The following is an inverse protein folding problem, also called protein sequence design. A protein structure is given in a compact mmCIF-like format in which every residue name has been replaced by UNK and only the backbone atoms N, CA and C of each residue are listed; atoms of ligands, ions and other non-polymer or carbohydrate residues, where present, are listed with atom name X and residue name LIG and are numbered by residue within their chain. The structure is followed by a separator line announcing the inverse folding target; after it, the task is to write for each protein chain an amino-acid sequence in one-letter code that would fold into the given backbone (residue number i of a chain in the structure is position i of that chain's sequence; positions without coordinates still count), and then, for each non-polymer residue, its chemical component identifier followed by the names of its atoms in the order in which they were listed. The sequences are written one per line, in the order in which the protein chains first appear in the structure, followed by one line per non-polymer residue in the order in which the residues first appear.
data_IF_283040348850
#
_entry.id   IF_283040348850
#
_cell.length_a   1.000
_cell.length_b   1.000
_cell.length_c   1.000
_cell.angle_alpha   90.00
_cell.angle_beta   90.00
_cell.angle_gamma   90.00
#
_symmetry.space_group_name_H-M   'P 1'
#
loop_
_entity.id
_entity.type
_entity.pdbx_description
1 polymer ?
#
# COMPACT_ATOMS: atom_id res chain seq x y z
N UNK A 1 -9.91 33.19 43.41
CA UNK A 1 -10.77 32.23 44.31
C UNK A 1 -11.03 31.02 44.26
N UNK A 2 -10.77 30.36 42.72
CA UNK A 2 -10.98 28.97 42.20
C UNK A 2 -9.92 28.29 42.73
N UNK A 3 -8.80 28.78 42.07
CA UNK A 3 -7.65 27.58 42.85
C UNK A 3 -7.79 27.85 44.33
N UNK A 4 -7.83 28.17 45.34
CA UNK A 4 -8.23 27.61 46.71
C UNK A 4 -9.88 26.24 46.84
N UNK A 5 -10.27 26.46 46.48
CA UNK A 5 -11.89 25.48 46.29
C UNK A 5 -11.60 24.57 45.44
N UNK A 6 -10.52 24.61 44.09
CA UNK A 6 -10.58 23.21 43.36
C UNK A 6 -8.97 22.77 44.79
N UNK A 7 -8.53 23.73 44.82
CA UNK A 7 -7.31 22.68 45.87
C UNK A 7 -7.40 21.88 47.29
N UNK A 8 -8.36 22.84 48.06
CA UNK A 8 -8.81 22.78 49.70
C UNK A 8 -10.16 22.03 49.67
N UNK A 9 -10.85 22.12 48.42
CA UNK A 9 -12.18 21.56 48.54
C UNK A 9 -13.84 22.47 48.50
N UNK A 10 -14.77 22.38 47.96
CA UNK A 10 -15.28 23.42 47.36
C UNK A 10 -15.75 24.60 48.00
N UNK A 11 -16.21 23.52 49.66
CA UNK A 11 -16.81 24.52 50.44
C UNK A 11 -15.91 25.39 51.20
N UNK A 12 -14.54 24.79 51.55
CA UNK A 12 -13.22 25.48 52.59
C UNK A 12 -13.70 26.88 52.97
N UNK A 13 -13.59 27.80 51.87
CA UNK A 13 -14.26 29.14 52.43
C UNK A 13 -15.34 29.26 52.82
N UNK A 14 -16.21 28.86 52.38
CA UNK A 14 -17.57 28.64 53.89
C UNK A 14 -17.64 28.40 54.97
N UNK A 15 -16.96 27.34 54.95
CA UNK A 15 -16.86 26.44 56.63
C UNK A 15 -15.73 26.75 56.78
N UNK A 16 -14.63 27.34 56.73
CA UNK A 16 -13.12 27.82 57.12
C UNK A 16 -12.35 28.95 56.75
N UNK A 17 -13.28 29.71 56.16
CA UNK A 17 -12.49 30.83 55.68
C UNK A 17 -13.06 32.19 56.42
N UNK A 18 -11.94 32.67 56.60
CA UNK A 18 -11.98 34.29 57.53
C UNK A 18 -11.11 35.00 56.62
N UNK A 19 -12.03 36.11 56.45
CA UNK A 19 -10.96 37.08 55.30
C UNK A 19 -10.69 38.57 55.83
N UNK A 20 -9.39 38.40 56.10
CA UNK A 20 -8.20 39.55 56.60
C UNK A 20 -8.01 40.65 55.97
N UNK A 21 -8.57 41.56 56.46
CA UNK A 21 -8.62 42.94 55.35
C UNK A 21 -7.68 43.98 56.14
N UNK A 22 -6.22 43.97 55.17
CA UNK A 22 -5.05 44.98 55.59
C UNK A 22 -5.17 46.32 55.51
N UNK A 23 -4.28 46.86 55.90
CA UNK A 23 -4.58 48.47 55.76
C UNK A 23 -5.18 49.23 56.80
N UNK A 24 -5.85 48.83 57.49
CA UNK A 24 -6.72 49.74 58.80
C UNK A 24 -6.24 50.64 58.94
N UNK A 25 -5.09 51.38 58.89
CA UNK A 25 -4.86 52.71 59.12
C UNK A 25 -5.60 53.82 58.24
N UNK A 26 -5.29 53.21 56.55
CA UNK A 26 -5.78 54.15 55.77
C UNK A 26 -7.91 53.93 56.01
N UNK A 27 -8.32 52.88 56.56
CA UNK A 27 -9.78 52.33 56.99
C UNK A 27 -9.73 53.44 58.16
N UNK A 28 -9.01 53.30 58.80
CA UNK A 28 -9.65 54.50 60.16
C UNK A 28 -9.57 55.94 59.90
N UNK A 29 -8.70 56.57 58.69
CA UNK A 29 -8.52 57.57 58.03
C UNK A 29 -9.99 58.02 57.24
N UNK A 30 -10.70 56.76 56.69
CA UNK A 30 -11.66 57.08 55.79
C UNK A 30 -12.59 57.02 56.52
N UNK A 31 -13.15 56.76 58.36
CA UNK A 31 -13.89 55.72 59.13
C UNK A 31 -13.77 57.52 59.66
N UNK A 32 -12.63 58.33 59.84
CA UNK A 32 -12.76 59.80 61.04
C UNK A 32 -13.47 60.43 59.56
N UNK A 33 -13.37 60.81 57.68
CA UNK A 33 -14.36 61.57 57.46
C UNK A 33 -15.64 60.93 57.22
N UNK A 34 -15.94 59.93 57.08
CA UNK A 34 -17.26 59.24 56.14
C UNK A 34 -18.33 58.78 57.88
N UNK A 35 -17.70 58.27 59.01
CA UNK A 35 -18.14 58.03 59.67
C UNK A 35 -19.15 56.44 59.85
N UNK A 36 -18.32 55.78 58.85
CA UNK A 36 -18.99 54.16 58.28
C UNK A 36 -18.19 53.30 59.13
N UNK A 37 -18.78 52.35 59.66
CA UNK A 37 -17.98 51.37 60.52
C UNK A 37 -17.57 50.30 59.63
N UNK A 38 -16.44 50.00 59.90
CA UNK A 38 -16.17 48.69 58.81
C UNK A 38 -17.39 47.51 58.16
N UNK A 39 -17.95 46.85 58.71
CA UNK A 39 -19.02 46.10 58.56
C UNK A 39 -19.81 46.87 57.47
N UNK A 40 -20.20 48.08 57.84
CA UNK A 40 -21.13 48.81 56.56
C UNK A 40 -20.34 49.09 55.61
N UNK A 41 -19.07 49.21 55.58
CA UNK A 41 -18.16 49.53 54.56
C UNK A 41 -17.76 48.36 53.60
N UNK A 42 -17.70 47.25 54.12
CA UNK A 42 -17.46 45.45 53.94
C UNK A 42 -18.64 45.29 53.07
N UNK A 43 -20.20 45.48 53.56
CA UNK A 43 -21.49 45.43 53.19
C UNK A 43 -21.66 45.82 51.99
N UNK A 44 -20.94 47.37 51.85
CA UNK A 44 -21.20 48.47 50.58
C UNK A 44 -20.21 47.56 49.50
N UNK A 45 -19.31 46.94 49.88
CA UNK A 45 -18.52 46.56 48.64
C UNK A 45 -19.54 45.61 47.23
N UNK A 46 -18.84 45.81 46.08
CA UNK A 46 -19.47 45.49 44.97
C UNK A 46 -18.28 44.01 44.68
N UNK A 47 -18.79 43.02 43.51
CA UNK A 47 -18.13 42.62 42.76
C UNK A 47 -17.20 41.02 43.68
N UNK A 48 -16.15 41.01 43.32
CA UNK A 48 -15.45 39.58 43.83
C UNK A 48 -14.78 39.35 44.74
N UNK A 49 -14.94 40.88 45.76
CA UNK A 49 -14.80 41.17 47.40
C UNK A 49 -15.59 40.74 48.08
N UNK A 50 -16.88 41.05 47.45
CA UNK A 50 -18.13 40.95 48.07
C UNK A 50 -18.56 39.60 48.26
N UNK A 51 -18.40 38.50 46.73
CA UNK A 51 -18.73 37.49 46.41
C UNK A 51 -18.10 36.39 48.14
N UNK A 52 -16.60 37.00 48.09
CA UNK A 52 -15.98 36.81 48.78
C UNK A 52 -16.31 36.01 50.32
N UNK A 53 -16.80 38.11 50.79
CA UNK A 53 -17.32 37.99 52.24
C UNK A 53 -18.24 37.24 52.14
N UNK A 54 -19.03 37.30 51.05
CA UNK A 54 -20.78 36.48 51.71
C UNK A 54 -20.85 35.13 51.76
N UNK A 55 -19.18 34.00 50.56
CA UNK A 55 -19.08 32.81 50.91
C UNK A 55 -18.79 32.54 52.12
N UNK A 56 -17.62 33.64 52.88
CA UNK A 56 -17.16 33.73 54.24
C UNK A 56 -18.32 33.71 55.34
N UNK A 57 -19.33 33.91 54.61
CA UNK A 57 -20.80 34.27 55.86
C UNK A 57 -20.45 35.44 56.99
N UNK A 58 -19.49 36.64 55.65
CA UNK A 58 -19.60 37.51 56.86
C UNK A 58 -18.21 37.77 58.25
N UNK A 59 -17.80 36.67 58.35
CA UNK A 59 -16.00 36.42 58.86
C UNK A 59 -15.34 37.20 58.62
N UNK A 60 -15.40 38.63 58.91
CA UNK A 60 -14.23 39.28 58.36
C UNK A 60 -13.50 40.29 59.52
N UNK A 61 -12.04 40.65 59.52
CA UNK A 61 -11.38 41.51 60.28
C UNK A 61 -10.39 42.27 59.88
N UNK A 62 -10.34 43.15 60.16
CA UNK A 62 -9.46 44.56 59.38
C UNK A 62 -8.22 44.52 60.97
N UNK A 63 -6.83 44.27 60.16
CA UNK A 63 -6.13 44.26 60.05
C UNK A 63 -4.67 45.49 60.31
N UNK A 64 -4.47 46.88 61.22
CA UNK A 64 -3.57 47.80 60.62
C UNK A 64 -2.24 47.20 61.30
N UNK A 65 -1.54 46.55 60.23
CA UNK A 65 -0.07 46.17 60.41
C UNK A 65 0.46 46.76 60.46
N UNK A 66 0.40 48.31 60.54
CA UNK A 66 1.77 49.51 60.85
C UNK A 66 1.39 49.94 62.12
N UNK A 67 0.22 49.52 62.74
CA UNK A 67 0.15 49.89 64.34
C UNK A 67 1.58 49.53 65.33
N UNK A 68 2.07 50.74 66.05
CA UNK A 68 2.73 50.39 67.33
C UNK A 68 2.21 50.40 68.63
N UNK A 69 1.05 50.55 68.94
CA UNK A 69 0.10 50.57 69.44
C UNK A 69 -0.20 49.10 69.99
N UNK A 70 0.45 48.92 71.17
CA UNK A 70 -0.11 47.46 71.67
C UNK A 70 -1.71 46.71 71.76
N UNK A 71 -2.12 48.19 72.49
CA UNK A 71 -3.50 47.44 73.22
C UNK A 71 -4.06 47.62 71.56
N UNK A 72 -4.31 48.05 70.55
CA UNK A 72 -4.64 47.86 69.46
C UNK A 72 -4.46 46.45 68.71
N UNK A 73 -3.57 46.16 68.38
CA UNK A 73 -2.53 44.79 68.08
C UNK A 73 -3.29 43.49 68.93
N UNK A 74 -3.90 43.92 70.25
CA UNK A 74 -4.34 42.93 71.28
C UNK A 74 -6.09 42.50 71.02
N UNK A 75 -6.84 44.32 70.46
CA UNK A 75 -7.70 44.24 70.04
C UNK A 75 -7.64 43.55 68.28
N UNK A 76 -7.17 43.35 68.02
CA UNK A 76 -7.31 43.26 66.59
C UNK A 76 -7.19 41.36 66.36
N UNK A 77 -6.39 41.05 67.26
CA UNK A 77 -5.80 39.35 67.60
C UNK A 77 -7.03 38.75 68.08
N UNK A 78 -7.65 39.14 69.51
CA UNK A 78 -8.58 39.07 69.98
C UNK A 78 -10.15 38.89 69.05
N UNK A 79 -10.03 40.18 68.23
CA UNK A 79 -11.07 39.71 67.16
C UNK A 79 -11.16 38.63 66.03
N UNK A 80 -9.82 38.63 65.93
CA UNK A 80 -9.66 37.28 65.28
C UNK A 80 -9.84 35.92 65.42
N UNK A 81 -9.20 35.69 66.63
CA UNK A 81 -9.47 34.50 67.72
C UNK A 81 -11.17 34.33 68.15
N UNK A 82 -11.84 35.47 68.18
CA UNK A 82 -13.50 35.08 68.47
C UNK A 82 -13.71 34.98 66.95
N UNK A 83 -13.65 35.37 65.96
CA UNK A 83 -14.07 34.25 64.56
C UNK A 83 -13.39 33.30 64.49
N UNK A 84 -12.46 32.57 64.99
CA UNK A 84 -12.00 31.03 64.63
C UNK A 84 -12.56 30.12 65.45
N UNK A 85 -13.13 30.84 67.43
CA UNK A 85 -14.13 30.30 68.46
C UNK A 85 -15.44 29.91 67.64
N UNK A 86 -15.66 30.67 66.79
CA UNK A 86 -17.13 31.07 66.01
C UNK A 86 -17.16 30.09 64.86
N UNK A 87 -15.83 29.75 64.40
CA UNK A 87 -15.93 28.70 63.01
C UNK A 87 -16.34 27.47 63.63
N UNK A 88 -16.95 26.65 62.69
CA UNK A 88 -17.77 25.24 63.41
C UNK A 88 -17.31 24.02 63.85
N UNK A 89 -17.25 23.91 64.83
CA UNK A 89 -16.79 22.59 66.21
C UNK A 89 -16.11 21.61 65.16
N UNK A 90 -16.50 21.61 63.80
CA UNK A 90 -15.39 20.79 62.94
C UNK A 90 -14.41 20.89 62.36
N UNK A 91 -12.71 20.89 62.21
CA UNK A 91 -11.82 21.63 61.93
C UNK A 91 -11.84 21.32 60.71
N UNK A 92 -11.00 21.56 59.45
CA UNK A 92 -10.29 21.31 58.57
C UNK A 92 -9.31 19.88 59.07
N UNK A 93 -9.67 18.88 58.19
CA UNK A 93 -8.69 17.98 58.39
C UNK A 93 -8.32 17.76 57.55
N UNK A 94 -7.00 16.01 57.31
CA UNK A 94 -6.48 15.54 56.26
C UNK A 94 -7.23 15.20 55.82
N UNK A 95 -8.07 14.33 55.83
CA UNK A 95 -9.15 13.62 55.20
C UNK A 95 -10.05 14.78 53.98
N UNK A 96 -10.28 16.16 54.43
CA UNK A 96 -10.86 16.71 53.47
C UNK A 96 -10.02 17.33 52.65
N UNK A 97 -8.89 17.33 52.61
CA UNK A 97 -7.09 17.52 52.39
C UNK A 97 -7.68 16.54 51.33
N UNK A 98 -7.66 15.61 51.35
CA UNK A 98 -7.50 13.93 50.66
C UNK A 98 -8.34 14.03 49.30
N UNK A 99 -9.68 14.80 50.16
CA UNK A 99 -10.46 14.70 49.26
C UNK A 99 -11.00 15.51 48.12
N UNK A 100 -9.86 16.72 48.16
CA UNK A 100 -9.31 17.28 46.68
C UNK A 100 -8.12 17.05 46.23
N UNK A 101 -7.63 15.68 46.49
CA UNK A 101 -6.38 15.87 46.26
C UNK A 101 -6.62 15.55 44.36
N UNK A 102 -7.66 15.34 43.79
CA UNK A 102 -7.45 15.33 42.14
C UNK A 102 -7.64 17.07 41.83
N UNK A 103 -8.38 17.69 42.73
CA UNK A 103 -8.37 19.00 42.60
C UNK A 103 -6.90 19.84 42.49
N UNK A 104 -6.65 19.37 43.45
CA UNK A 104 -5.07 19.99 43.62
C UNK A 104 -4.17 19.63 42.47
N UNK A 105 -4.24 18.57 42.24
CA UNK A 105 -3.62 18.34 41.15
C UNK A 105 -3.59 18.54 39.57
N UNK A 106 -4.76 18.90 39.00
CA UNK A 106 -5.15 19.36 38.13
C UNK A 106 -4.50 20.31 38.51
N UNK A 107 -4.73 21.95 39.42
CA UNK A 107 -4.49 22.90 39.56
C UNK A 107 -2.63 22.90 39.44
N UNK A 108 -1.88 22.30 40.20
CA UNK A 108 -0.69 22.14 39.97
C UNK A 108 -0.12 21.73 38.22
N UNK A 109 -1.06 20.82 37.53
CA UNK A 109 -0.73 20.66 36.05
C UNK A 109 -1.39 21.78 35.59
N UNK A 110 -2.08 22.49 35.81
CA UNK A 110 -2.74 23.65 34.94
C UNK A 110 -1.82 24.91 34.71
N UNK A 111 -1.02 25.37 36.36
CA UNK A 111 0.34 25.86 35.92
C UNK A 111 1.31 26.12 35.20
N UNK A 112 1.33 24.34 34.87
CA UNK A 112 2.22 24.31 34.12
C UNK A 112 2.36 24.48 33.05
N UNK A 113 0.50 24.08 32.69
CA UNK A 113 -0.15 23.71 30.96
C UNK A 113 1.00 24.86 29.87
N UNK A 114 0.81 26.22 30.38
CA UNK A 114 1.61 27.32 29.36
C UNK A 114 3.06 26.22 28.71
N UNK A 115 3.96 26.54 29.76
CA UNK A 115 4.89 25.74 29.47
C UNK A 115 5.41 24.64 28.75
N UNK A 116 4.24 23.24 29.48
CA UNK A 116 4.32 22.49 28.93
C UNK A 116 3.41 22.09 27.28
N UNK A 117 2.56 23.01 27.06
CA UNK A 117 2.25 23.23 25.50
C UNK A 117 3.23 24.14 24.75
N UNK A 118 4.00 24.77 25.24
CA UNK A 118 4.92 25.49 24.38
C UNK A 118 5.82 24.58 23.75
N UNK A 119 6.60 23.90 24.73
CA UNK A 119 7.09 22.61 24.49
C UNK A 119 6.45 21.93 23.33
N UNK A 120 5.39 20.98 23.64
CA UNK A 120 4.91 20.66 22.76
C UNK A 120 4.74 21.16 21.38
N UNK A 121 4.55 22.34 21.40
CA UNK A 121 4.07 22.64 20.08
C UNK A 121 5.27 23.11 19.09
N UNK A 122 6.62 23.17 19.55
CA UNK A 122 7.83 23.38 19.39
C UNK A 122 7.71 22.23 18.56
N UNK A 123 7.69 20.61 19.32
CA UNK A 123 7.76 19.60 18.79
C UNK A 123 7.02 19.29 17.54
N UNK A 124 5.58 19.32 17.75
CA UNK A 124 5.03 19.63 16.19
C UNK A 124 5.05 20.48 15.46
N UNK A 125 5.80 21.33 15.37
CA UNK A 125 5.85 22.21 14.54
C UNK A 125 7.27 21.23 13.99
N UNK A 126 8.38 20.60 14.45
CA UNK A 126 9.11 20.15 14.38
C UNK A 126 9.15 18.52 13.09
N UNK A 127 7.89 17.96 13.58
CA UNK A 127 7.24 16.88 13.58
C UNK A 127 6.53 17.28 11.73
N UNK A 128 5.29 18.61 12.04
CA UNK A 128 5.16 18.81 10.79
C UNK A 128 5.64 19.06 9.51
N UNK A 129 6.95 19.69 10.14
CA UNK A 129 7.65 20.76 9.01
C UNK A 129 8.41 18.98 8.14
N UNK A 130 8.76 17.81 9.68
CA UNK A 130 9.82 17.08 8.77
C UNK A 130 8.44 15.96 7.51
N UNK A 131 7.40 16.22 7.92
CA UNK A 131 6.17 15.79 7.60
C UNK A 131 5.86 15.97 6.29
N UNK A 132 5.69 17.47 6.47
CA UNK A 132 5.82 18.13 4.99
C UNK A 132 6.52 18.47 3.96
N UNK A 133 8.11 18.04 4.28
CA UNK A 133 9.48 17.79 3.55
C UNK A 133 9.39 16.33 3.08
N UNK A 134 8.61 15.30 3.73
CA UNK A 134 8.67 13.92 3.04
C UNK A 134 7.43 14.01 2.17
N UNK A 135 6.45 14.77 2.60
CA UNK A 135 5.52 14.62 1.16
C UNK A 135 5.45 15.58 0.36
N UNK A 136 6.45 16.82 0.60
CA UNK A 136 6.92 17.16 -0.87
C UNK A 136 8.12 16.08 -1.75
N UNK A 137 8.86 15.14 -1.11
CA UNK A 137 9.57 14.42 -1.58
C UNK A 137 9.09 13.37 -2.61
N UNK A 138 9.50 12.24 -2.34
CA UNK A 138 8.43 10.51 -2.98
C UNK A 138 8.41 9.76 -1.55
N UNK A 139 6.79 10.30 -0.98
CA UNK A 139 6.55 9.40 0.35
C UNK A 139 6.47 7.87 0.18
N UNK A 140 6.69 7.48 -1.21
CA UNK A 140 6.62 6.12 -1.05
C UNK A 140 8.20 5.13 -1.02
N UNK A 141 9.09 6.57 -0.99
CA UNK A 141 10.40 5.69 -0.56
C UNK A 141 10.64 6.21 0.76
N UNK A 142 10.14 7.21 1.17
CA UNK A 142 10.32 7.23 2.98
C UNK A 142 9.19 6.83 3.92
N UNK A 143 8.99 5.66 3.36
CA UNK A 143 7.87 5.20 4.53
C UNK A 143 8.94 4.36 5.18
N UNK A 144 10.25 4.32 5.67
CA UNK A 144 11.08 4.52 6.77
C UNK A 144 11.01 5.28 7.84
N UNK A 145 11.41 6.98 7.20
CA UNK A 145 11.05 7.81 8.03
C UNK A 145 9.58 8.54 8.31
N UNK A 146 8.41 7.94 8.14
CA UNK A 146 7.23 8.07 8.46
C UNK A 146 6.78 6.98 9.40
N UNK A 147 6.99 5.86 9.41
CA UNK A 147 7.01 5.19 10.35
C UNK A 147 8.38 5.74 11.70
N UNK A 148 9.15 6.26 11.80
CA UNK A 148 9.87 7.40 12.75
C UNK A 148 9.36 8.12 13.05
N UNK A 149 8.89 9.23 12.71
CA UNK A 149 7.94 9.71 12.91
C UNK A 149 6.48 9.71 13.51
N UNK A 150 6.09 8.55 13.44
CA UNK A 150 4.93 7.99 13.54
C UNK A 150 5.06 7.72 15.21
N UNK A 151 6.22 6.88 15.29
CA UNK A 151 6.95 5.93 16.50
C UNK A 151 7.12 7.91 17.56
N UNK A 152 7.68 8.78 16.56
CA UNK A 152 7.74 10.10 17.24
C UNK A 152 7.14 10.78 18.39
N UNK A 153 5.64 10.85 17.37
CA UNK A 153 4.01 11.42 17.87
C UNK A 153 3.82 10.10 18.67
N UNK A 154 4.23 8.98 18.86
CA UNK A 154 3.22 7.81 19.61
C UNK A 154 4.37 8.29 21.34
N UNK A 155 5.70 8.57 21.09
CA UNK A 155 6.54 9.15 22.48
C UNK A 155 5.60 10.36 22.89
N UNK A 156 5.79 11.05 22.01
CA UNK A 156 5.10 12.78 22.46
C UNK A 156 3.11 12.10 23.49
N UNK A 157 2.65 11.64 22.47
CA UNK A 157 1.22 11.85 23.39
C UNK A 157 1.55 10.74 24.59
N UNK A 158 2.74 9.64 24.64
CA UNK A 158 2.92 8.99 25.87
C UNK A 158 3.19 9.33 27.05
N UNK A 159 4.55 10.99 26.58
CA UNK A 159 4.84 12.07 27.60
C UNK A 159 4.17 13.06 28.32
N UNK A 160 3.30 13.32 27.22
CA UNK A 160 1.48 14.44 27.59
C UNK A 160 0.62 13.48 28.36
N UNK A 161 0.29 12.56 28.07
CA UNK A 161 -0.52 11.82 29.19
C UNK A 161 0.28 11.54 30.05
N UNK A 162 1.73 11.29 30.87
CA UNK A 162 2.04 11.08 31.97
C UNK A 162 1.76 12.65 32.55
N UNK A 163 2.31 13.33 32.12
CA UNK A 163 2.63 14.39 32.80
C UNK A 163 1.05 15.12 33.07
N UNK A 164 -0.31 14.84 32.48
CA UNK A 164 -1.57 15.29 32.65
C UNK A 164 -2.07 14.54 33.62
N UNK A 165 -1.40 13.07 34.19
CA UNK A 165 -1.79 12.45 35.45
C UNK A 165 -2.94 12.24 35.54
N UNK A 166 -4.38 12.21 34.17
CA UNK A 166 -5.50 11.94 34.12
C UNK A 166 -6.26 13.19 34.85
N UNK A 167 -5.67 14.34 35.07
CA UNK A 167 -6.48 15.49 35.35
C UNK A 167 -7.06 16.02 34.53
N UNK A 168 -6.75 15.96 32.95
CA UNK A 168 -7.30 16.27 31.94
C UNK A 168 -6.99 17.94 31.55
N UNK A 169 -6.20 18.71 32.49
CA UNK A 169 -5.88 20.20 32.87
C UNK A 169 -5.03 20.05 30.94
N UNK A 170 -4.48 19.03 30.53
CA UNK A 170 -3.86 19.19 29.16
C UNK A 170 -4.50 18.65 27.94
N UNK A 171 -6.10 18.47 28.10
CA UNK A 171 -6.75 18.30 27.28
C UNK A 171 -6.45 18.75 25.55
N UNK A 172 -6.75 20.24 25.81
CA UNK A 172 -6.69 20.50 24.90
C UNK A 172 -4.89 20.29 23.84
N UNK A 173 -3.89 19.67 24.74
CA UNK A 173 -2.29 19.60 24.12
C UNK A 173 -2.41 18.71 23.78
N UNK A 174 -3.06 17.25 24.15
CA UNK A 174 -3.22 15.95 23.95
C UNK A 174 -4.47 15.89 22.22
N UNK A 175 -5.03 16.86 22.41
CA UNK A 175 -5.75 17.08 21.03
C UNK A 175 -5.03 17.44 19.97
N UNK A 176 -4.39 18.15 20.57
CA UNK A 176 -3.21 19.19 19.17
C UNK A 176 -2.57 17.64 18.86
N UNK A 177 -1.72 16.57 20.06
CA UNK A 177 -0.75 15.83 19.43
C UNK A 177 -1.49 14.77 18.79
N UNK A 178 -2.59 14.67 18.79
CA UNK A 178 -3.87 13.35 18.20
C UNK A 178 -3.87 13.53 17.21
N UNK A 179 -4.24 14.94 17.01
CA UNK A 179 -4.54 15.53 15.43
C UNK A 179 -3.20 15.42 14.35
N UNK A 180 -2.32 15.54 14.84
CA UNK A 180 -0.68 15.21 14.21
C UNK A 180 -0.49 13.77 13.85
N UNK A 181 -0.59 13.20 15.16
CA UNK A 181 -0.27 11.60 15.10
C UNK A 181 -1.47 11.23 13.82
N UNK A 182 -2.74 11.55 14.01
CA UNK A 182 -3.44 11.46 12.43
C UNK A 182 -3.01 11.48 11.19
N UNK A 183 -2.54 12.94 11.14
CA UNK A 183 -2.14 12.89 9.58
C UNK A 183 -0.97 12.52 9.53
N UNK A 184 -0.02 12.14 10.40
CA UNK A 184 1.26 11.09 10.11
C UNK A 184 0.75 9.60 10.24
N UNK A 185 -0.18 9.49 10.69
CA UNK A 185 -0.34 7.74 10.31
C UNK A 185 -1.36 7.99 8.92
N UNK A 186 -2.43 8.92 8.69
CA UNK A 186 -2.82 8.98 7.06
C UNK A 186 -1.98 9.15 6.23
N UNK A 187 -0.55 9.93 6.08
CA UNK A 187 0.41 9.57 4.98
C UNK A 187 1.09 8.51 4.91
N UNK A 188 1.40 7.74 6.30
CA UNK A 188 1.95 6.59 6.52
C UNK A 188 1.08 5.25 5.61
N UNK A 189 0.08 5.59 5.79
CA UNK A 189 -1.00 4.39 4.96
C UNK A 189 -0.92 4.30 3.48
N UNK A 190 -1.28 5.59 3.16
CA UNK A 190 -1.24 6.27 1.84
C UNK A 190 0.01 6.06 1.09
N UNK A 191 1.33 5.87 2.02
CA UNK A 191 2.54 5.62 1.38
C UNK A 191 2.65 4.21 0.78
N UNK A 192 2.17 3.24 2.15
CA UNK A 192 2.34 2.25 2.08
C UNK A 192 1.42 1.41 0.81
N UNK A 193 0.03 1.84 0.78
CA UNK A 193 -0.94 1.08 0.03
C UNK A 193 -0.38 2.10 -1.72
N UNK A 194 0.18 2.79 -1.68
CA UNK A 194 0.48 3.14 -3.13
C UNK A 194 2.07 2.03 -3.32
N UNK A 195 2.82 1.72 -2.23
CA UNK A 195 3.83 1.04 -2.85
C UNK A 195 3.56 -0.41 -2.97
N UNK A 196 2.31 -1.10 -2.30
CA UNK A 196 1.77 -2.17 -2.56
C UNK A 196 1.63 -1.87 -4.45
N UNK A 197 0.42 -1.41 -4.32
CA UNK A 197 -0.17 -0.87 -6.00
C UNK A 197 1.48 -0.98 -6.66
N UNK A 198 2.02 -0.50 -6.64
CA UNK A 198 3.44 -0.36 -7.56
C UNK A 198 4.13 -1.23 -7.68
N UNK A 199 4.04 -2.11 -6.77
CA UNK A 199 4.48 -3.72 -6.73
C UNK A 199 3.35 -4.61 -7.25
N UNK A 200 2.28 -4.71 -7.51
CA UNK A 200 1.47 -5.46 -8.43
C UNK A 200 1.39 -5.05 -9.12
N UNK A 201 1.51 -3.69 -9.82
CA UNK A 201 1.75 -3.35 -11.58
C UNK A 201 2.95 -3.71 -12.25
N UNK A 202 3.79 -3.85 -11.36
CA UNK A 202 5.34 -4.49 -11.79
C UNK A 202 5.58 -5.28 -11.79
N UNK A 203 4.90 -6.40 -10.84
CA UNK A 203 4.64 -8.13 -11.34
C UNK A 203 4.06 -8.07 -12.62
N UNK A 204 2.39 -7.41 -12.71
CA UNK A 204 1.90 -7.59 -13.79
C UNK A 204 2.37 -7.50 -14.69
N UNK A 205 2.81 -5.89 -15.15
CA UNK A 205 3.79 -5.81 -16.14
C UNK A 205 4.62 -7.29 -16.64
N UNK A 206 5.14 -7.27 -15.54
CA UNK A 206 6.54 -8.73 -15.79
C UNK A 206 6.26 -9.89 -15.98
N UNK A 207 4.72 -10.33 -15.50
CA UNK A 207 4.06 -11.50 -16.09
C UNK A 207 3.55 -11.60 -17.13
N UNK A 208 3.55 -9.92 -18.02
CA UNK A 208 2.68 -9.98 -19.65
C UNK A 208 3.49 -9.60 -19.99
N UNK A 209 5.01 -9.36 -20.01
CA UNK A 209 6.17 -9.53 -20.58
C UNK A 209 6.49 -11.06 -20.70
N UNK A 210 6.73 -11.92 -19.44
CA UNK A 210 7.05 -12.84 -19.79
C UNK A 210 5.79 -14.05 -20.57
N UNK A 211 4.48 -13.63 -20.33
CA UNK A 211 3.37 -14.38 -21.63
C UNK A 211 3.72 -14.11 -22.80
N UNK A 212 3.74 -12.54 -23.23
CA UNK A 212 4.12 -12.48 -25.08
C UNK A 212 5.17 -12.95 -25.14
N UNK A 213 6.47 -13.04 -23.88
CA UNK A 213 7.89 -13.88 -25.00
C UNK A 213 7.60 -15.25 -25.31
N UNK A 214 7.01 -15.89 -24.48
CA UNK A 214 6.67 -17.15 -24.50
C UNK A 214 5.67 -17.63 -25.96
N UNK A 215 4.04 -16.85 -26.44
CA UNK A 215 3.96 -16.49 -27.19
C UNK A 215 4.46 -16.46 -28.43
N UNK A 216 5.16 -15.15 -28.27
CA UNK A 216 6.90 -15.47 -29.31
C UNK A 216 7.60 -16.58 -29.81
N UNK A 217 7.92 -16.91 -28.53
CA UNK A 217 8.53 -18.27 -29.06
C UNK A 217 7.71 -19.84 -29.50
N UNK A 218 6.43 -19.28 -28.91
CA UNK A 218 5.33 -20.73 -29.47
C UNK A 218 5.32 -20.49 -31.30
N UNK A 219 5.02 -19.27 -31.51
CA UNK A 219 4.72 -18.46 -32.64
C UNK A 219 5.70 -19.17 -33.55
N UNK A 220 7.04 -18.54 -33.03
CA UNK A 220 8.08 -19.14 -34.09
C UNK A 220 8.58 -20.38 -33.93
N UNK A 221 7.91 -21.26 -32.75
CA UNK A 221 8.47 -22.53 -32.88
C UNK A 221 7.07 -23.28 -34.31
N UNK A 222 6.05 -22.50 -34.46
CA UNK A 222 5.16 -23.10 -34.97
C UNK A 222 5.43 -22.91 -36.58
N UNK A 223 6.14 -21.71 -36.61
CA UNK A 223 6.39 -21.42 -37.93
C UNK A 223 7.59 -21.94 -38.26
N UNK A 224 8.58 -22.44 -37.57
CA UNK A 224 9.94 -23.49 -38.27
C UNK A 224 9.10 -24.99 -38.24
N UNK A 225 7.97 -25.41 -37.54
CA UNK A 225 7.32 -26.49 -37.88
C UNK A 225 6.89 -26.31 -39.13
N UNK A 226 6.36 -25.59 -39.74
CA UNK A 226 5.59 -25.14 -40.99
C UNK A 226 6.52 -25.32 -42.09
N UNK A 227 7.78 -24.35 -41.46
CA UNK A 227 8.94 -24.48 -42.73
C UNK A 227 9.35 -25.95 -43.29
N UNK A 228 9.61 -26.89 -41.96
CA UNK A 228 10.12 -28.12 -42.21
C UNK A 228 8.83 -28.71 -42.70
N UNK A 229 7.72 -29.23 -42.72
CA UNK A 229 6.98 -29.72 -43.24
C UNK A 229 6.39 -29.05 -44.84
N UNK A 230 6.53 -27.94 -45.24
CA UNK A 230 7.17 -27.24 -46.26
C UNK A 230 8.13 -28.20 -47.28
N UNK A 231 9.07 -28.12 -46.41
CA UNK A 231 10.48 -28.76 -46.93
C UNK A 231 10.42 -30.20 -47.04
N UNK A 232 9.67 -30.76 -46.64
CA UNK A 232 9.24 -32.06 -46.53
C UNK A 232 8.43 -32.31 -47.98
N UNK A 233 7.48 -32.03 -47.77
CA UNK A 233 6.44 -31.83 -48.94
C UNK A 233 7.12 -31.41 -50.37
N UNK A 234 8.46 -30.24 -50.23
CA UNK A 234 8.89 -30.38 -51.51
C UNK A 234 9.58 -31.58 -51.98
N UNK A 235 10.97 -32.02 -50.55
CA UNK A 235 11.16 -33.46 -51.09
C UNK A 235 10.71 -34.58 -51.61
N UNK A 236 9.16 -34.93 -51.05
CA UNK A 236 8.36 -35.91 -51.48
C UNK A 236 8.26 -35.68 -52.99
N UNK A 237 7.58 -34.50 -53.17
CA UNK A 237 7.21 -34.13 -54.40
C UNK A 237 8.75 -34.32 -55.51
N UNK A 238 9.70 -33.66 -55.00
CA UNK A 238 10.82 -34.33 -55.75
C UNK A 238 11.25 -35.71 -56.09
N UNK A 239 10.91 -36.47 -54.99
CA UNK A 239 11.48 -38.19 -55.22
C UNK A 239 10.22 -38.33 -55.98
N UNK A 240 8.93 -37.79 -55.83
CA UNK A 240 7.34 -38.44 -56.72
C UNK A 240 7.95 -38.15 -58.40
N UNK A 241 8.33 -37.26 -58.65
CA UNK A 241 8.60 -36.63 -59.55
C UNK A 241 10.14 -37.71 -60.51
N UNK A 242 10.75 -37.95 -59.57
CA UNK A 242 11.84 -38.59 -59.90
C UNK A 242 11.65 -40.45 -60.01
N UNK A 243 10.95 -40.58 -59.29
CA UNK A 243 9.99 -42.05 -59.30
C UNK A 243 9.10 -42.17 -60.84
N UNK A 244 8.52 -41.00 -61.07
CA UNK A 244 7.65 -40.87 -62.55
C UNK A 244 8.36 -41.02 -63.38
N UNK A 245 9.32 -40.12 -63.43
CA UNK A 245 10.69 -39.99 -64.25
C UNK A 245 11.55 -41.65 -64.69
N UNK A 246 11.51 -42.38 -63.98
CA UNK A 246 12.03 -43.28 -63.88
C UNK A 246 11.11 -44.70 -64.17
N UNK A 247 9.76 -44.30 -63.58
CA UNK A 247 8.97 -45.64 -64.08
C UNK A 247 8.52 -45.59 -65.82
N UNK A 248 8.31 -44.19 -66.33
CA UNK A 248 8.09 -43.42 -67.66
C UNK A 248 9.78 -44.49 -68.66
N UNK A 249 10.74 -44.24 -68.04
CA UNK A 249 11.80 -44.65 -68.79
C UNK A 249 11.89 -46.56 -68.84
N UNK A 250 11.58 -46.49 -68.02
CA UNK A 250 11.22 -48.37 -67.63
C UNK A 250 10.21 -48.69 -68.88
N UNK A 251 9.23 -47.87 -68.80
CA UNK A 251 7.87 -48.32 -69.76
C UNK A 251 8.48 -47.93 -70.64
N UNK A 252 9.10 -47.17 -71.70
CA UNK A 252 9.81 -46.65 -72.54
C UNK A 252 10.42 -47.77 -72.95
N UNK A 253 11.51 -48.45 -72.23
CA UNK A 253 12.30 -49.57 -72.66
C UNK A 253 11.89 -50.70 -72.78
N UNK A 254 10.78 -51.28 -71.92
CA UNK A 254 9.67 -52.39 -72.16
C UNK A 254 8.88 -52.19 -73.25
N UNK A 255 8.58 -51.27 -74.05
CA UNK A 255 7.98 -50.61 -75.20
C UNK A 255 9.23 -51.33 -76.24
N UNK A 256 9.97 -50.64 -76.01
CA UNK A 256 11.49 -51.05 -76.77
C UNK A 256 11.52 -52.58 -77.12
N UNK A 257 11.85 -53.10 -76.04
CA UNK A 257 12.13 -54.64 -75.85
C UNK A 257 11.32 -55.44 -76.57
N UNK A 258 10.12 -54.91 -76.20
CA UNK A 258 8.74 -55.42 -76.98
C UNK A 258 8.37 -55.12 -78.46
N UNK A 259 8.17 -54.03 -78.75
CA UNK A 259 8.96 -54.08 -80.52
C UNK A 259 10.06 -54.32 -81.10
N UNK A 260 11.28 -54.89 -80.41
CA UNK A 260 12.42 -55.65 -80.94
C UNK A 260 11.69 -57.00 -81.06
N UNK A 261 11.37 -57.62 -80.12
CA UNK A 261 10.54 -58.93 -79.90
C UNK A 261 9.88 -58.89 -80.75
N UNK A 262 8.72 -58.24 -81.27
CA UNK A 262 7.95 -58.26 -82.46
C UNK A 262 8.59 -58.23 -83.71
N UNK A 263 9.52 -57.35 -83.59
CA UNK A 263 9.95 -57.20 -84.97
C UNK A 263 11.27 -58.29 -85.35
N UNK A 264 11.79 -59.00 -84.31
CA UNK A 264 12.46 -60.61 -84.26
C UNK A 264 11.25 -61.76 -85.10
N UNK A 265 9.85 -61.75 -84.20
CA UNK A 265 9.10 -62.40 -84.91
C UNK A 265 8.63 -62.17 -85.93
N UNK A 266 8.63 -61.25 -86.35
CA UNK A 266 7.87 -60.82 -87.66
C UNK A 266 9.32 -61.02 -89.02
N UNK A 267 10.55 -60.87 -87.97
CA UNK A 267 11.76 -61.22 -89.13
C UNK A 267 11.71 -63.04 -89.33
N UNK A 268 11.17 -63.68 -88.29
CA UNK A 268 11.78 -64.97 -88.02
C UNK A 268 10.14 -65.81 -89.06
N UNK A 269 9.46 -65.29 -89.05
CA UNK A 269 8.22 -65.42 -90.26
C UNK A 269 8.55 -65.11 -91.09
N UNK A 270 9.25 -63.95 -91.95
CA UNK A 270 9.49 -63.77 -93.49
C UNK A 270 10.07 -64.78 -93.43
N UNK A 271 11.35 -65.32 -92.64
CA UNK A 271 12.37 -66.16 -93.03
C UNK A 271 11.87 -68.08 -92.92
N UNK A 272 10.50 -67.67 -92.39
CA UNK A 272 9.92 -69.30 -92.50
C UNK A 272 9.31 -69.37 -93.65
N UNK A 273 8.65 -67.43 -94.35
CA UNK A 273 7.98 -67.42 -95.57
C UNK A 273 8.80 -67.69 -96.66
N UNK A 274 9.90 -67.35 -96.25
CA UNK A 274 11.16 -67.59 -97.80
C UNK A 274 11.83 -68.59 -97.12
N UNK A 275 11.71 -69.52 -96.47
CA UNK A 275 11.90 -71.09 -96.49
C UNK A 275 10.87 -71.71 -97.33
N UNK A 276 9.95 -71.50 -97.04
CA UNK A 276 8.55 -72.23 -97.52
C UNK A 276 9.20 -71.96 -98.78
N UNK A 277 8.71 -70.77 -99.51
CA UNK A 277 8.79 -70.09 -100.94
C UNK A 277 10.19 -70.83 -101.64
N UNK A 278 11.18 -70.86 -101.06
CA UNK A 278 12.64 -71.90 -101.49
C UNK A 278 12.71 -73.59 -101.55
N UNK A 279 11.65 -74.03 -100.40
CA UNK A 279 11.29 -75.41 -100.26
C UNK A 279 10.22 -76.09 -101.56
N UNK A 280 9.12 -74.76 -102.00
CA UNK A 280 8.72 -75.16 -103.38
C UNK A 280 9.01 -74.87 -104.28
N UNK A 281 10.22 -73.96 -104.18
CA UNK A 281 11.05 -73.82 -105.67
C UNK A 281 11.71 -74.28 -105.96
N UNK A 282 12.33 -75.28 -104.68
CA UNK A 282 13.06 -76.24 -104.91
C UNK A 282 11.99 -77.78 -105.58
N UNK A 283 10.68 -77.93 -105.21
CA UNK A 283 10.01 -78.74 -105.31
C UNK A 283 9.55 -78.29 -106.92
N UNK A 284 9.22 -77.06 -107.41
CA UNK A 284 8.86 -76.79 -108.60
C UNK A 284 10.45 -77.01 -109.65
N UNK A 285 11.41 -76.93 -109.30
CA UNK A 285 12.71 -76.99 -109.65
C UNK A 285 13.12 -78.55 -110.33
N UNK A 286 12.65 -79.51 -109.24
CA UNK A 286 12.54 -81.06 -109.12
C UNK A 286 11.52 -81.59 -110.14
N UNK A 287 10.33 -80.81 -109.68
CA UNK A 287 9.51 -81.73 -110.94
C UNK A 287 9.72 -80.85 -112.57
N UNK A 288 10.34 -79.65 -112.52
CA UNK A 288 11.12 -79.30 -114.16
C UNK A 288 12.06 -80.31 -114.29
N UNK A 289 12.78 -80.73 -113.30
CA UNK A 289 13.96 -81.44 -113.99
C UNK A 289 13.52 -82.90 -113.92
N UNK A 290 12.29 -83.06 -113.33
CA UNK A 290 11.70 -84.50 -113.69
C UNK A 290 11.82 -84.16 -115.08
N UNK A 291 10.52 -83.42 -115.47
CA UNK A 291 10.20 -83.47 -116.56
C UNK A 291 10.87 -82.81 -117.85
N UNK A 292 12.02 -82.54 -117.71
CA UNK A 292 12.85 -82.77 -118.25
C UNK A 292 13.94 -83.84 -118.80
N UNK A 293 13.71 -84.56 -117.74
CA UNK A 293 14.16 -86.10 -117.66
C UNK A 293 13.11 -86.83 -118.35
N UNK A 294 11.87 -86.92 -118.47
CA UNK A 294 10.45 -87.41 -118.62
C UNK A 294 10.82 -86.90 -120.44
N UNK A 295 11.51 -85.66 -120.29
CA UNK A 295 11.39 -84.91 -122.08
C UNK A 295 12.74 -85.43 -122.95
N UNK A 296 13.46 -85.91 -122.49
CA UNK A 296 14.93 -86.69 -122.78
C UNK A 296 15.03 -88.40 -123.06
N UNK A 297 13.64 -88.65 -122.07
CA UNK A 297 13.56 -90.40 -122.60
C UNK A 297 12.28 -90.53 -123.79
N UNK A 298 11.53 -89.69 -124.35
CA UNK A 298 10.64 -89.86 -125.16
C UNK A 298 11.56 -89.17 -127.01
N UNK A 299 12.53 -89.22 -126.52
CA UNK A 299 12.74 -88.49 -128.20
C UNK A 299 14.36 -90.10 -128.58
N UNK A 300 14.03 -90.90 -127.79
CA UNK A 300 15.01 -92.35 -128.42
C UNK A 300 14.24 -93.39 -128.93
N UNK A 301 13.01 -93.48 -129.23
CA UNK A 301 11.98 -94.79 -129.45
C UNK A 301 11.81 -95.22 -130.98
N UNK A 302 12.20 -95.07 -131.67
CA UNK A 302 11.68 -96.01 -133.08
C UNK A 302 11.25 -95.06 -134.35
N UNK A 303 12.07 -94.85 -135.45
CA UNK A 303 12.56 -96.15 -136.03
C UNK A 303 12.08 -97.23 -135.98
N UNK A 304 11.14 -97.50 -137.26
CA UNK A 304 11.29 -98.73 -138.21
C UNK A 304 9.84 -99.10 -138.01
#
# INVERSE_FOLDING_TARGET
MEFIRAALGQDVLRRFGIVAVTCGDNFNFEQEETGISFDEWVGQQTGAFNDLVVECHRRTVLFDNMTRDEALKDIQIRQLLEKVRNLSSVRYTAEHFNLSAKGRQRELVAAEEPRICMDVKELITLISNELRRILSSNPESEIPALRALLARCDRLNSSVTEQDKGTGALQSVMTLVASTHKSVSEALNTAEYKERMRKEEEERRRQAEEAYRREQEEMWRRMEQLRLEEERLREAERRAAAWLREAERRAEQQRREEEERRSRERQRELERQLERQREERRRQEEELRRAREESHSNNDCTIL
#
